data_IF_582433497192
#
_entry.id   IF_582433497192
#
_cell.length_a   1.000
_cell.length_b   1.000
_cell.length_c   1.000
_cell.angle_alpha   90.00
_cell.angle_beta   90.00
_cell.angle_gamma   90.00
#
_symmetry.space_group_name_H-M   'P 1'
#
loop_
_entity.id
_entity.type
_entity.pdbx_description
1 polymer ?
#
# COMPACT_ATOMS: atom_id res chain seq x y z
N UNK A 1 3.93 17.83 -1.20
CA UNK A 1 3.67 16.93 -0.77
C UNK A 1 5.41 16.32 -1.43
N UNK A 2 5.65 15.46 -0.72
CA UNK A 2 7.09 14.37 -0.53
C UNK A 2 7.25 13.73 -1.80
N UNK A 3 8.19 13.77 -2.45
CA UNK A 3 8.65 12.34 -3.23
C UNK A 3 7.77 11.52 -3.39
N UNK A 4 7.52 10.57 -1.88
CA UNK A 4 6.89 9.38 -1.47
C UNK A 4 5.32 9.62 -1.72
N UNK A 5 4.44 10.95 -1.46
CA UNK A 5 3.12 10.72 -1.42
C UNK A 5 3.47 10.92 -3.04
N UNK A 6 3.78 11.50 -3.57
CA UNK A 6 3.51 11.94 -5.11
C UNK A 6 3.69 10.57 -5.86
N UNK A 7 4.67 9.85 -6.00
CA UNK A 7 5.23 8.64 -6.21
C UNK A 7 3.31 7.73 -5.68
N UNK A 8 2.91 7.62 -4.21
CA UNK A 8 1.65 6.64 -4.23
C UNK A 8 0.84 7.34 -4.79
N UNK A 9 0.22 8.48 -4.72
CA UNK A 9 -0.59 8.96 -5.85
C UNK A 9 -0.74 8.67 -7.35
N UNK A 10 1.06 8.33 -7.95
CA UNK A 10 1.12 8.25 -8.79
C UNK A 10 0.75 6.73 -9.71
N UNK A 11 0.28 6.08 -8.46
CA UNK A 11 0.44 4.88 -8.72
C UNK A 11 -0.56 3.99 -8.56
N UNK A 12 -1.12 5.05 -7.38
CA UNK A 12 -3.02 4.88 -7.35
C UNK A 12 -3.67 5.45 -9.22
N UNK A 13 -3.12 6.12 -9.36
CA UNK A 13 -3.60 6.22 -10.52
C UNK A 13 -3.90 5.69 -11.75
N UNK A 14 -2.54 5.39 -11.90
CA UNK A 14 -2.04 3.61 -12.67
C UNK A 14 -3.09 2.72 -12.43
N UNK A 15 -3.15 2.54 -11.17
CA UNK A 15 -3.73 1.13 -10.77
C UNK A 15 -5.48 1.36 -11.28
N UNK A 16 -6.11 2.05 -11.06
CA UNK A 16 -7.49 2.80 -11.26
C UNK A 16 -8.14 1.76 -12.86
N UNK A 17 -9.05 0.97 -12.39
CA UNK A 17 -10.10 0.76 -11.95
C UNK A 17 -9.76 -0.22 -10.15
N UNK A 18 -8.43 -0.62 -10.53
CA UNK A 18 -7.66 -1.48 -9.48
C UNK A 18 -7.18 -0.68 -8.13
N UNK A 19 -7.77 -1.11 -7.08
CA UNK A 19 -6.83 -0.93 -5.79
C UNK A 19 -5.37 -1.13 -6.20
N UNK A 20 -4.87 -0.01 -6.16
CA UNK A 20 -3.02 -0.30 -5.86
C UNK A 20 -2.99 -0.35 -4.46
N UNK A 21 -2.12 -1.07 -3.96
CA UNK A 21 -1.16 -1.10 -3.07
C UNK A 21 0.24 -1.56 -2.56
N UNK A 22 1.04 -1.21 -1.74
CA UNK A 22 2.55 -1.13 -1.29
C UNK A 22 3.18 -0.53 -0.02
N UNK A 23 4.12 -0.26 -0.08
CA UNK A 23 4.93 -0.37 1.26
C UNK A 23 5.64 0.81 1.25
N UNK A 24 5.54 1.50 2.83
CA UNK A 24 6.32 2.73 2.81
C UNK A 24 7.93 2.28 3.69
N UNK A 25 8.87 1.99 3.09
CA UNK A 25 10.14 1.84 3.64
C UNK A 25 10.72 2.87 4.69
N UNK A 26 11.33 3.02 6.04
CA UNK A 26 12.12 3.79 6.09
C UNK A 26 13.61 3.67 5.84
N UNK A 27 14.72 4.37 5.09
CA UNK A 27 16.06 4.06 4.92
C UNK A 27 16.70 5.07 5.34
N UNK A 28 18.37 5.11 5.39
CA UNK A 28 19.20 5.85 6.03
C UNK A 28 19.02 7.49 5.23
N UNK A 29 18.75 6.97 4.00
CA UNK A 29 18.23 8.54 2.62
C UNK A 29 16.67 8.78 2.85
N UNK A 30 16.33 8.28 4.42
CA UNK A 30 14.59 8.47 4.32
C UNK A 30 13.12 8.25 3.78
N UNK A 31 12.39 8.36 4.17
CA UNK A 31 11.28 7.28 3.29
C UNK A 31 10.92 7.12 2.36
N UNK A 32 10.92 5.97 1.79
CA UNK A 32 10.35 5.42 0.11
C UNK A 32 9.63 4.16 -0.14
N UNK A 33 8.81 5.14 -1.27
CA UNK A 33 7.64 3.85 -1.51
C UNK A 33 7.87 3.42 -2.09
N UNK A 34 7.53 1.85 -1.98
CA UNK A 34 7.48 0.52 -3.16
C UNK A 34 6.17 -0.32 -3.23
N UNK A 35 5.96 0.25 -4.54
CA UNK A 35 4.83 -0.01 -5.12
C UNK A 35 4.32 -1.94 -5.38
N UNK A 36 3.95 -2.16 -4.95
CA UNK A 36 3.21 -4.27 -5.28
C UNK A 36 2.45 -4.36 -5.96
N UNK A 37 2.20 -5.54 -7.09
CA UNK A 37 1.02 -5.77 -7.82
C UNK A 37 0.44 -6.42 -7.02
N UNK A 38 -1.25 -5.98 -6.84
CA UNK A 38 -2.47 -6.59 -6.35
C UNK A 38 -3.13 -7.49 -7.53
N UNK A 39 -2.28 -9.28 -6.71
CA UNK A 39 -3.10 -10.30 -6.92
C UNK A 39 -4.28 -10.57 -6.66
N UNK A 40 -5.19 -9.87 -5.71
CA UNK A 40 -6.53 -10.52 -5.84
C UNK A 40 -7.04 -10.98 -6.96
N UNK A 41 -7.98 -11.70 -6.92
CA UNK A 41 -8.69 -12.50 -8.60
C UNK A 41 -10.23 -11.38 -8.32
N UNK A 42 -10.69 -10.29 -7.86
CA UNK A 42 -11.53 -9.19 -7.91
C UNK A 42 -10.67 -7.69 -7.37
N UNK A 43 -9.87 -7.47 -8.06
CA UNK A 43 -8.37 -5.91 -7.65
C UNK A 43 -9.10 -5.12 -7.64
N UNK A 44 -10.88 -5.26 -8.30
CA UNK A 44 -11.47 -3.79 -7.94
C UNK A 44 -11.72 -3.60 -6.58
N UNK A 45 -11.92 -3.94 -6.26
CA UNK A 45 -13.25 -4.87 -4.87
C UNK A 45 -11.73 -4.70 -3.99
N UNK A 46 -10.68 -5.28 -3.74
CA UNK A 46 -9.52 -5.84 -2.96
C UNK A 46 -8.36 -6.20 -3.34
N UNK A 47 -7.54 -5.84 -2.15
CA UNK A 47 -5.97 -5.88 -2.95
C UNK A 47 -5.65 -7.14 -1.45
N UNK A 48 -4.50 -7.88 -2.64
CA UNK A 48 -3.84 -8.77 -1.82
C UNK A 48 -2.32 -8.74 -2.57
N UNK A 49 -1.39 -8.68 -1.25
CA UNK A 49 0.19 -8.15 -1.88
C UNK A 49 0.32 -10.04 -1.69
N UNK A 50 1.67 -10.40 -2.68
CA UNK A 50 2.18 -11.55 -2.72
C UNK A 50 3.61 -11.44 -0.96
N UNK A 51 3.46 -12.35 -0.89
CA UNK A 51 4.22 -12.59 0.67
C UNK A 51 5.95 -12.28 0.49
N UNK A 52 6.19 -12.35 -1.39
CA UNK A 52 7.59 -12.34 -1.49
C UNK A 52 7.80 -10.54 -1.38
N UNK A 53 7.09 -9.85 -2.04
CA UNK A 53 7.25 -8.40 -2.06
C UNK A 53 7.12 -7.56 -0.81
N UNK A 54 6.79 -8.19 0.27
CA UNK A 54 6.50 -7.84 1.67
C UNK A 54 8.09 -8.28 2.01
N UNK A 55 8.88 -9.56 1.96
CA UNK A 55 10.12 -9.99 2.14
C UNK A 55 11.16 -8.89 1.40
N UNK A 56 10.55 -8.57 0.05
CA UNK A 56 11.49 -8.11 -0.45
C UNK A 56 11.65 -6.49 0.17
N UNK A 57 10.62 -5.54 0.36
CA UNK A 57 10.08 -4.46 0.99
C UNK A 57 11.69 -4.26 2.81
N UNK A 58 11.33 -5.29 3.16
CA UNK A 58 12.13 -5.39 4.31
C UNK A 58 13.87 -5.65 4.30
N UNK A 59 13.80 -6.17 3.26
CA UNK A 59 15.33 -6.26 2.62
C UNK A 59 15.87 -5.17 2.25
N UNK A 60 15.02 -4.06 2.37
CA UNK A 60 15.56 -2.66 1.52
C UNK A 60 15.44 -1.48 2.58
N UNK A 61 14.42 -2.13 3.47
CA UNK A 61 14.33 -0.97 4.94
C UNK A 61 13.25 -1.43 5.67
N UNK A 62 13.15 -0.33 6.65
CA UNK A 62 12.05 -1.26 7.65
C UNK A 62 10.58 -0.47 7.18
N UNK A 63 9.89 -1.51 7.34
CA UNK A 63 8.30 -1.25 6.87
C UNK A 63 7.51 -0.38 8.14
N UNK A 64 7.41 1.10 7.23
CA UNK A 64 6.45 1.67 8.30
C UNK A 64 5.17 2.04 8.13
N UNK A 65 4.85 1.84 6.67
CA UNK A 65 3.51 1.49 6.07
C UNK A 65 3.08 0.92 5.29
N UNK A 66 1.98 0.67 5.44
CA UNK A 66 1.03 -0.26 4.21
C UNK A 66 0.13 0.77 3.70
N UNK A 67 0.22 1.18 1.96
CA UNK A 67 -0.47 1.92 1.48
C UNK A 67 -1.49 1.09 0.51
N UNK A 68 -2.70 1.64 0.55
CA UNK A 68 -3.42 1.07 -0.60
C UNK A 68 -4.20 1.88 -0.93
N UNK A 69 -5.23 2.09 -2.08
CA UNK A 69 -6.45 3.15 -2.37
C UNK A 69 -7.47 2.33 -2.72
N UNK A 70 -8.41 3.32 -2.21
CA UNK A 70 -9.49 3.08 -3.01
C UNK A 70 -10.53 3.81 -4.02
N UNK A 71 -10.38 3.29 -5.84
CA UNK A 71 -10.90 4.15 -6.55
C UNK A 71 -12.31 4.54 -6.37
N UNK A 72 -12.83 5.83 -6.41
CA UNK A 72 -14.00 5.86 -6.55
C UNK A 72 -15.06 5.62 -5.43
N UNK A 73 -13.93 5.10 -4.04
CA UNK A 73 -14.72 4.47 -2.91
C UNK A 73 -14.30 5.69 -1.79
N UNK A 74 -15.22 4.59 -0.50
CA UNK A 74 -14.92 6.00 0.69
C UNK A 74 -13.80 5.97 0.83
N UNK A 75 -13.17 7.44 1.88
CA UNK A 75 -11.71 7.51 2.15
C UNK A 75 -11.65 7.45 3.66
N UNK A 76 -12.48 6.04 3.92
CA UNK A 76 -11.70 5.34 5.22
C UNK A 76 -11.70 3.98 5.09
N UNK A 77 -10.98 3.19 6.30
CA UNK A 77 -10.13 1.91 6.01
C UNK A 77 -11.95 1.48 6.15
N UNK A 78 -11.96 0.28 5.45
CA UNK A 78 -13.02 -0.61 5.48
C UNK A 78 -12.79 -1.58 6.74
N UNK A 79 -13.84 -2.44 7.28
CA UNK A 79 -14.30 -3.04 8.31
C UNK A 79 -13.00 -4.33 8.09
N UNK A 80 -12.54 -4.71 6.92
CA UNK A 80 -11.84 -5.98 6.12
C UNK A 80 -10.40 -5.02 6.70
N UNK A 81 -9.93 -4.02 6.04
CA UNK A 81 -8.73 -3.12 6.58
C UNK A 81 -8.62 -2.98 8.22
N UNK A 82 -9.12 -2.62 8.87
CA UNK A 82 -9.12 -2.28 9.85
C UNK A 82 -8.61 -3.72 10.78
N UNK A 83 -9.42 -4.82 10.82
CA UNK A 83 -8.81 -6.15 11.11
C UNK A 83 -7.36 -6.63 10.70
N UNK A 84 -7.09 -6.10 9.44
CA UNK A 84 -6.01 -6.37 8.83
C UNK A 84 -4.74 -5.64 9.18
N UNK A 85 -5.19 -4.30 9.32
CA UNK A 85 -4.16 -2.94 10.04
C UNK A 85 -3.74 -3.92 11.29
N UNK A 86 -4.61 -4.07 11.98
CA UNK A 86 -4.83 -4.38 13.32
C UNK A 86 -3.39 -5.78 13.79
N UNK A 87 -3.84 -6.56 12.78
CA UNK A 87 -2.90 -7.93 12.54
C UNK A 87 -1.72 -7.74 12.19
N UNK A 88 -1.44 -6.62 11.01
CA UNK A 88 0.06 -6.50 10.49
C UNK A 88 0.78 -5.73 11.51
N UNK A 89 0.34 -4.82 12.85
CA UNK A 89 0.53 -3.89 13.67
C UNK A 89 1.50 -3.08 12.84
N UNK A 90 1.23 -2.44 11.74
CA UNK A 90 1.52 -1.17 10.89
C UNK A 90 0.43 -0.17 10.59
N UNK A 91 1.03 0.98 10.60
CA UNK A 91 0.33 2.16 10.26
C UNK A 91 -0.35 1.62 8.28
N UNK A 92 -1.77 1.99 8.02
CA UNK A 92 -2.13 1.79 6.58
C UNK A 92 -2.63 3.39 6.38
N UNK A 93 -2.37 3.73 5.29
CA UNK A 93 -2.55 4.31 4.52
C UNK A 93 -3.39 4.34 3.12
N UNK A 94 -4.45 5.09 3.42
CA UNK A 94 -5.77 4.92 2.10
C UNK A 94 -5.45 6.65 0.72
N UNK A 95 -5.80 6.00 0.01
CA UNK A 95 -4.94 7.01 -0.97
C UNK A 95 -6.11 7.20 -1.71
#
# INVERSE_FOLDING_TARGET
MTQTESAILAHARRCAPAESCGFVISTPEGERYIPCVNISAEPEAYFRIAPEDWLRAEMQGEIVALVHSHPGGLPWLSEADRRLQIKSALPWWLV
#
